data_IF_190027971827
#
_entry.id   IF_190027971827
#
_cell.length_a   1.000
_cell.length_b   1.000
_cell.length_c   1.000
_cell.angle_alpha   90.00
_cell.angle_beta   90.00
_cell.angle_gamma   90.00
#
_symmetry.space_group_name_H-M   'P 1'
#
loop_
_entity.id
_entity.type
_entity.pdbx_description
1 polymer ?
#
# COMPACT_ATOMS: atom_id res chain seq x y z
N UNK A 1 4.70 -21.59 -6.50
CA UNK A 1 4.67 -21.12 -5.34
C UNK A 1 3.17 -20.87 -5.08
N UNK A 2 2.42 -21.16 -4.29
CA UNK A 2 1.13 -21.11 -4.11
C UNK A 2 0.60 -20.17 -3.44
N UNK A 3 -0.03 -19.51 -4.34
CA UNK A 3 -0.49 -17.98 -3.83
C UNK A 3 -1.11 -18.13 -1.93
N UNK A 4 -0.36 -17.17 -1.01
CA UNK A 4 -0.26 -17.04 0.06
C UNK A 4 -1.97 -15.95 0.06
N UNK A 5 -3.47 -16.80 0.92
CA UNK A 5 -4.13 -16.07 1.46
C UNK A 5 -3.48 -14.65 1.84
N UNK A 6 -4.46 -13.49 1.43
CA UNK A 6 -4.97 -12.64 2.26
C UNK A 6 -4.76 -13.17 4.27
N UNK A 7 -5.61 -13.67 4.37
CA UNK A 7 -4.87 -14.20 5.35
C UNK A 7 -4.05 -14.59 6.64
N UNK A 8 -3.35 -15.57 5.53
CA UNK A 8 -2.28 -15.26 5.95
C UNK A 8 -0.78 -14.01 6.30
N UNK A 9 -1.31 -13.38 5.17
CA UNK A 9 -0.45 -12.13 5.26
C UNK A 9 -1.09 -11.26 6.74
N UNK A 10 -2.13 -11.26 7.16
CA UNK A 10 -2.79 -10.50 8.39
C UNK A 10 -2.03 -11.05 9.44
N UNK A 11 -2.25 -12.54 9.15
CA UNK A 11 -1.66 -13.19 10.70
C UNK A 11 -0.14 -13.00 10.76
N UNK A 12 0.72 -13.14 9.71
CA UNK A 12 1.93 -12.54 9.93
C UNK A 12 2.45 -11.23 10.25
N UNK A 13 1.62 -9.96 9.94
CA UNK A 13 2.13 -8.66 10.08
C UNK A 13 1.26 -8.45 11.74
N UNK A 14 0.59 -9.28 11.76
CA UNK A 14 -0.69 -9.27 13.61
C UNK A 14 0.73 -9.83 14.34
N UNK A 15 1.16 -10.83 14.21
CA UNK A 15 2.04 -11.68 14.78
C UNK A 15 3.43 -10.82 15.03
N UNK A 16 4.00 -10.57 13.54
CA UNK A 16 5.17 -9.75 14.24
C UNK A 16 5.41 -8.25 15.14
N UNK A 17 4.15 -7.79 15.07
CA UNK A 17 3.72 -6.43 15.96
C UNK A 17 3.65 -6.76 17.23
N UNK A 18 3.77 -8.34 18.07
CA UNK A 18 4.20 -9.21 19.09
C UNK A 18 5.50 -9.16 19.23
N UNK A 19 6.07 -9.54 18.58
CA UNK A 19 7.65 -9.42 18.53
C UNK A 19 8.68 -8.85 18.70
N UNK A 20 8.45 -7.11 18.59
CA UNK A 20 8.59 -6.18 18.87
C UNK A 20 8.31 -5.49 20.09
N UNK A 21 8.76 -4.53 20.75
CA UNK A 21 8.03 -3.17 21.44
C UNK A 21 7.69 -2.54 20.30
N UNK A 22 6.90 -1.93 20.96
CA UNK A 22 5.97 -0.89 19.86
C UNK A 22 7.04 0.19 19.37
N UNK A 23 7.82 0.55 20.48
CA UNK A 23 9.15 1.84 19.76
C UNK A 23 9.85 1.46 18.81
N UNK A 24 10.50 0.05 18.67
CA UNK A 24 11.84 -0.88 17.56
C UNK A 24 10.14 -0.90 15.98
N UNK A 25 8.72 -1.06 16.51
CA UNK A 25 8.33 -1.25 15.20
C UNK A 25 8.06 0.21 14.69
N UNK A 26 8.02 1.00 15.39
CA UNK A 26 7.84 3.12 15.08
C UNK A 26 9.21 3.47 14.34
N UNK A 27 10.61 2.51 14.56
CA UNK A 27 11.33 3.14 14.35
C UNK A 27 12.02 2.12 12.35
N UNK A 28 10.95 0.70 12.40
CA UNK A 28 11.71 -0.25 11.96
C UNK A 28 11.40 0.29 10.08
N UNK A 29 12.37 -0.14 8.99
CA UNK A 29 12.81 0.32 8.07
C UNK A 29 11.79 -0.55 7.31
N UNK A 30 10.45 -0.37 6.47
CA UNK A 30 9.70 -1.21 5.71
C UNK A 30 9.71 -0.94 4.34
N UNK A 31 10.01 -1.94 3.25
CA UNK A 31 10.47 -2.05 1.89
C UNK A 31 9.72 -3.39 1.38
N UNK A 32 9.28 -3.13 0.38
CA UNK A 32 9.05 -3.96 -0.62
C UNK A 32 9.88 -4.68 -1.91
N UNK A 33 10.97 -3.95 -2.12
CA UNK A 33 12.05 -4.28 -3.07
C UNK A 33 13.34 -3.63 -2.39
N UNK A 34 14.69 -4.32 -2.75
CA UNK A 34 15.50 -3.91 -2.80
C UNK A 34 16.85 -4.02 -3.66
N UNK A 35 18.20 -3.54 -3.55
CA UNK A 35 18.91 -4.15 -4.61
C UNK A 35 19.75 -5.66 -4.16
N UNK A 36 18.97 -6.51 -3.25
CA UNK A 36 19.35 -8.14 -3.32
C UNK A 36 17.95 -8.92 -3.38
N UNK A 37 16.93 -8.00 -4.24
CA UNK A 37 15.46 -9.04 -4.10
C UNK A 37 15.62 -8.37 -5.92
N UNK A 38 14.31 -9.06 -5.94
CA UNK A 38 13.57 -8.56 -7.36
C UNK A 38 12.99 -7.18 -7.20
N UNK A 39 12.93 -6.20 -8.28
CA UNK A 39 11.56 -5.59 -8.28
C UNK A 39 10.04 -5.67 -8.14
N UNK A 40 9.53 -4.81 -7.11
CA UNK A 40 8.16 -4.97 -6.93
C UNK A 40 7.46 -5.42 -8.36
N UNK A 41 7.45 -4.53 -9.20
CA UNK A 41 6.97 -4.47 -10.49
C UNK A 41 7.12 -5.91 -11.27
N UNK A 42 8.05 -6.64 -10.88
CA UNK A 42 8.54 -8.37 -11.24
C UNK A 42 8.24 -9.37 -10.52
N UNK A 43 7.81 -9.42 -9.23
CA UNK A 43 7.26 -10.23 -8.44
C UNK A 43 5.57 -9.89 -8.61
N UNK A 44 4.84 -8.59 -9.06
CA UNK A 44 3.64 -8.29 -9.35
C UNK A 44 3.47 -8.94 -10.64
N UNK A 45 4.49 -9.42 -11.48
CA UNK A 45 4.29 -10.11 -12.67
C UNK A 45 3.49 -8.68 -13.69
N UNK A 46 4.26 -7.72 -13.79
CA UNK A 46 4.11 -6.57 -14.18
C UNK A 46 2.68 -5.63 -14.11
N UNK A 47 1.76 -6.21 -13.18
CA UNK A 47 0.84 -5.53 -12.69
C UNK A 47 0.78 -4.25 -11.52
N UNK A 48 0.88 -3.38 -12.14
CA UNK A 48 0.97 -2.22 -11.91
C UNK A 48 -0.29 -1.65 -10.72
N UNK A 49 -1.41 -1.89 -10.81
CA UNK A 49 -2.46 -1.40 -9.49
C UNK A 49 -2.02 -2.51 -8.57
N UNK A 50 -1.52 -3.78 -8.75
CA UNK A 50 -1.17 -4.93 -7.82
C UNK A 50 -0.02 -3.99 -6.84
N UNK A 51 0.85 -3.11 -7.37
CA UNK A 51 1.81 -2.42 -6.91
C UNK A 51 1.76 -1.77 -6.09
N UNK A 52 0.60 -0.80 -7.03
CA UNK A 52 0.14 0.48 -5.93
C UNK A 52 -0.61 0.26 -5.00
N UNK A 53 -0.94 -0.97 -4.70
CA UNK A 53 -2.32 -1.11 -3.72
C UNK A 53 -0.68 -2.06 -2.62
N UNK A 54 0.34 -2.77 -2.94
CA UNK A 54 1.19 -3.03 -2.33
C UNK A 54 1.84 -1.67 -1.32
N UNK A 55 2.02 -0.55 -1.98
CA UNK A 55 3.14 0.45 -2.08
C UNK A 55 2.19 1.34 -0.97
N UNK A 56 0.95 1.52 -1.40
CA UNK A 56 -0.31 2.55 0.01
C UNK A 56 -0.23 1.35 1.22
N UNK A 57 -0.66 -0.02 0.85
CA UNK A 57 -0.14 -1.05 2.24
C UNK A 57 1.13 -0.60 3.21
N UNK A 58 2.30 -0.26 2.34
CA UNK A 58 3.67 -0.27 3.05
C UNK A 58 3.47 0.71 3.69
N UNK A 59 3.22 2.14 2.96
CA UNK A 59 2.87 3.78 3.26
C UNK A 59 2.19 3.93 4.51
N UNK A 60 1.19 2.77 4.83
CA UNK A 60 0.07 2.99 5.57
C UNK A 60 0.78 1.99 6.91
N UNK A 61 1.41 1.26 6.67
CA UNK A 61 2.19 0.53 8.01
C UNK A 61 2.81 1.70 9.14
N UNK A 62 2.96 1.08 10.12
CA UNK A 62 4.13 1.52 11.64
C UNK A 62 5.49 1.27 10.65
N UNK A 63 6.03 2.36 11.17
CA UNK A 63 7.31 2.32 11.00
C UNK A 63 7.39 3.67 9.70
N UNK A 64 8.96 3.06 9.28
CA UNK A 64 9.28 4.35 8.08
C UNK A 64 9.09 3.68 6.77
N UNK A 65 8.53 3.80 5.57
CA UNK A 65 8.45 3.26 4.33
C UNK A 65 9.82 3.63 3.69
N UNK A 66 10.25 2.92 3.14
CA UNK A 66 11.45 3.10 2.28
C UNK A 66 11.27 2.57 0.71
N UNK A 67 11.31 3.24 -0.22
CA UNK A 67 11.73 2.99 -1.53
C UNK A 67 12.85 3.02 -2.21
N UNK A 68 12.63 1.80 -2.73
CA UNK A 68 14.18 1.42 -4.03
C UNK A 68 13.76 2.52 -5.04
N UNK A 69 15.01 3.06 -5.43
CA UNK A 69 15.05 3.60 -6.60
C UNK A 69 14.58 3.41 -7.83
N UNK A 70 13.43 4.25 -8.85
CA UNK A 70 13.17 3.34 -9.59
C UNK A 70 12.02 3.30 -10.00
N UNK A 71 11.08 2.62 -8.49
CA UNK A 71 9.94 1.65 -7.82
C UNK A 71 8.81 2.71 -8.45
N UNK A 72 9.27 4.17 -8.67
CA UNK A 72 8.28 5.56 -8.69
C UNK A 72 8.01 5.56 -10.49
N UNK A 73 9.14 5.14 -11.15
CA UNK A 73 8.98 4.84 -12.17
C UNK A 73 8.71 3.50 -13.34
N UNK A 74 7.90 2.72 -12.29
CA UNK A 74 7.93 1.62 -12.69
C UNK A 74 9.09 0.75 -13.23
N UNK A 75 10.56 0.91 -13.52
CA UNK A 75 11.35 -0.09 -13.12
C UNK A 75 11.25 -1.20 -12.75
N UNK A 76 11.30 -2.08 -13.47
CA UNK A 76 11.09 -3.46 -13.76
C UNK A 76 13.11 -4.05 -13.67
N UNK A 77 12.86 -5.42 -13.31
CA UNK A 77 14.44 -6.10 -12.98
C UNK A 77 13.94 -7.29 -11.77
N UNK A 78 14.62 -8.46 -12.81
CA UNK A 78 15.01 -9.77 -11.88
C UNK A 78 15.27 -9.93 -10.45
N UNK A 79 16.23 -11.21 -10.48
CA UNK A 79 17.09 -11.32 -9.22
C UNK A 79 18.72 -10.38 -10.01
N UNK A 80 19.15 -10.87 -8.61
CA UNK A 80 20.10 -9.69 -9.00
C UNK A 80 21.04 -10.32 -9.52
N UNK A 81 21.95 -9.75 -10.54
CA UNK A 81 21.71 -8.20 -10.61
C UNK A 81 21.04 -7.63 -11.45
N UNK A 82 20.10 -8.11 -12.05
CA UNK A 82 19.06 -7.25 -13.28
C UNK A 82 17.97 -6.70 -12.22
N UNK A 83 18.12 -6.37 -10.55
CA UNK A 83 16.60 -5.60 -9.89
C UNK A 83 18.01 -4.40 -9.88
N UNK A 84 19.00 -4.34 -10.41
CA UNK A 84 19.81 -3.13 -10.15
C UNK A 84 20.11 -2.25 -11.41
N UNK A 85 19.01 -1.96 -12.15
CA UNK A 85 19.25 -1.65 -13.42
C UNK A 85 19.38 -0.05 -13.43
N UNK A 86 19.79 1.01 -14.80
CA UNK A 86 19.67 2.19 -14.48
C UNK A 86 18.49 2.88 -14.48
N UNK A 87 19.02 3.92 -13.49
CA UNK A 87 17.41 4.65 -13.74
C UNK A 87 16.71 5.63 -15.02
N UNK A 88 15.32 5.09 -15.19
CA UNK A 88 15.27 5.24 -16.41
C UNK A 88 14.53 6.89 -15.97
N UNK A 89 16.08 8.24 -16.25
CA UNK A 89 15.51 9.71 -16.51
C UNK A 89 14.31 10.12 -17.11
N UNK A 90 14.53 9.15 -17.83
CA UNK A 90 13.76 9.77 -19.53
C UNK A 90 12.55 9.67 -19.11
N UNK A 91 11.84 8.83 -18.51
CA UNK A 91 10.40 8.62 -17.90
C UNK A 91 10.14 9.66 -16.48
N UNK A 92 10.85 10.78 -16.07
CA UNK A 92 10.66 11.14 -15.13
C UNK A 92 9.41 12.73 -15.83
N UNK A 93 8.62 12.55 -15.83
CA UNK A 93 7.80 14.08 -16.24
C UNK A 93 6.03 13.42 -14.87
N UNK A 94 5.43 14.74 -15.32
CA UNK A 94 4.25 15.23 -14.52
C UNK A 94 3.41 14.14 -15.30
N UNK A 95 3.57 13.77 -16.11
CA UNK A 95 2.73 12.72 -16.98
C UNK A 95 2.63 11.25 -16.67
N UNK A 96 3.74 11.24 -16.09
CA UNK A 96 3.98 9.78 -15.18
C UNK A 96 2.79 9.54 -14.09
N UNK A 97 1.89 8.33 -14.45
CA UNK A 97 0.98 8.34 -13.67
C UNK A 97 1.06 7.66 -11.99
N UNK A 98 2.73 7.00 -11.95
CA UNK A 98 3.24 5.96 -10.71
C UNK A 98 3.75 7.00 -9.86
N UNK A 99 4.61 8.10 -10.67
CA UNK A 99 5.50 9.00 -10.13
C UNK A 99 4.68 10.35 -9.34
N UNK A 100 3.31 10.40 -10.15
CA UNK A 100 2.23 11.28 -9.31
C UNK A 100 1.36 10.43 -8.40
N UNK A 101 1.30 9.25 -8.48
CA UNK A 101 0.45 8.56 -7.41
C UNK A 101 1.56 8.32 -6.40
N UNK A 102 2.89 8.23 -6.22
CA UNK A 102 3.84 8.09 -5.39
C UNK A 102 3.66 9.69 -4.62
N UNK A 103 3.75 10.63 -5.45
CA UNK A 103 3.99 12.06 -5.16
C UNK A 103 2.49 12.19 -4.00
N UNK A 104 1.59 11.94 -4.08
CA UNK A 104 0.11 11.90 -3.56
C UNK A 104 0.50 10.81 -2.72
N UNK A 105 0.78 9.63 -2.35
CA UNK A 105 0.99 8.67 -1.52
C UNK A 105 1.66 9.32 -0.46
N UNK A 106 3.16 9.82 -0.80
CA UNK A 106 4.05 10.51 0.37
C UNK A 106 3.09 11.74 0.91
N UNK A 107 2.94 12.52 0.11
CA UNK A 107 1.51 13.36 1.23
C UNK A 107 0.56 13.01 1.77
N UNK A 108 -0.16 11.86 1.52
CA UNK A 108 -1.02 11.30 2.18
C UNK A 108 -0.51 10.53 3.78
N UNK A 109 0.92 10.21 3.79
CA UNK A 109 1.69 9.73 4.57
C UNK A 109 1.89 11.07 5.59
N UNK A 110 2.18 12.32 4.94
CA UNK A 110 2.39 13.23 5.80
C UNK A 110 1.39 13.61 6.55
N UNK A 111 0.08 13.33 6.07
CA UNK A 111 -1.35 14.23 6.31
C UNK A 111 -1.42 13.45 7.45
N UNK A 112 -1.49 12.03 7.50
CA UNK A 112 -1.43 10.89 8.37
C UNK A 112 -0.47 10.79 9.65
N UNK A 113 0.56 11.33 9.48
CA UNK A 113 1.53 11.03 10.21
C UNK A 113 1.21 10.46 11.73
N UNK A 114 0.76 11.80 12.74
CA UNK A 114 0.49 11.74 13.77
C UNK A 114 -0.34 10.47 14.49
N UNK A 115 -1.39 10.02 13.63
CA UNK A 115 -2.53 9.26 13.38
C UNK A 115 -1.84 7.98 13.41
N UNK A 116 -1.07 7.62 12.73
CA UNK A 116 0.08 6.56 12.37
C UNK A 116 1.12 6.25 13.45
N UNK A 117 1.60 7.45 13.96
CA UNK A 117 2.68 7.08 15.05
C UNK A 117 1.84 6.79 16.09
N UNK A 118 0.57 7.51 16.81
CA UNK A 118 -0.09 7.12 17.82
C UNK A 118 -1.17 6.80 18.02
N UNK A 119 -1.81 5.94 17.00
CA UNK A 119 -3.01 5.84 17.18
C UNK A 119 -2.71 4.41 17.16
N UNK A 120 -4.07 3.47 17.48
CA UNK A 120 -4.13 2.13 17.36
C UNK A 120 -4.51 1.62 15.96
N UNK A 121 -3.57 1.09 15.98
CA UNK A 121 -3.97 -0.58 14.47
C UNK A 121 -4.49 -1.51 14.45
N UNK A 122 -5.02 -1.71 13.15
CA UNK A 122 -5.78 -2.50 13.17
C UNK A 122 -5.83 -3.44 11.68
N UNK A 123 -5.53 -4.45 11.38
CA UNK A 123 -5.57 -5.37 10.22
C UNK A 123 -6.44 -6.25 10.14
N UNK A 124 -7.44 -6.51 9.46
CA UNK A 124 -8.28 -7.64 9.68
C UNK A 124 -8.98 -7.82 8.01
N UNK A 125 -9.51 -9.14 7.93
CA UNK A 125 -10.23 -9.73 6.76
C UNK A 125 -11.41 -8.91 6.80
N UNK A 126 -12.51 -8.23 6.17
CA UNK A 126 -13.92 -7.90 5.81
C UNK A 126 -14.78 -8.78 5.23
N UNK A 127 -14.22 -9.24 3.88
CA UNK A 127 -14.42 -10.05 3.09
C UNK A 127 -13.57 -10.97 2.71
N UNK A 128 -13.96 -12.03 2.33
CA UNK A 128 -12.44 -12.63 1.40
C UNK A 128 -11.84 -12.45 0.54
N UNK A 129 -11.16 -12.15 0.80
CA UNK A 129 -9.83 -11.09 -0.19
C UNK A 129 -10.09 -10.08 0.05
N UNK A 130 -11.27 -9.38 1.06
CA UNK A 130 -11.04 -7.98 1.15
C UNK A 130 -10.36 -7.45 2.71
N UNK A 131 -9.36 -6.75 2.54
CA UNK A 131 -8.55 -6.07 3.60
C UNK A 131 -9.38 -5.35 3.97
N UNK A 132 -9.26 -4.88 5.31
CA UNK A 132 -9.35 -3.36 5.88
C UNK A 132 -7.81 -2.99 6.95
N UNK A 133 -7.39 -2.14 6.42
CA UNK A 133 -6.31 -1.44 7.46
C UNK A 133 -6.93 0.16 8.13
N UNK A 134 -6.97 -0.02 9.31
CA UNK A 134 -7.61 0.92 10.09
C UNK A 134 -6.29 1.53 11.32
N UNK A 135 -6.83 3.08 11.35
CA UNK A 135 -5.79 3.71 12.42
C UNK A 135 -6.51 4.67 12.72
N UNK A 136 -6.83 4.69 14.78
CA UNK A 136 -7.39 5.50 15.38
C UNK A 136 -6.76 6.14 16.08
N UNK A 137 -6.83 7.65 16.29
CA UNK A 137 -6.42 8.23 17.27
C UNK A 137 -6.58 9.97 17.77
N UNK A 138 -7.35 9.76 18.65
CA UNK A 138 -8.19 11.18 19.34
C UNK A 138 -9.24 11.46 18.70
N UNK A 139 -10.13 10.40 18.10
CA UNK A 139 -11.40 10.65 17.14
C UNK A 139 -10.55 11.12 15.46
N UNK A 140 -9.94 10.51 15.53
CA UNK A 140 -9.47 10.79 13.54
C UNK A 140 -9.42 9.51 13.28
N UNK A 141 -9.38 9.02 11.97
CA UNK A 141 -9.57 7.82 11.35
C UNK A 141 -9.07 7.67 10.17
N UNK A 142 -7.86 6.68 10.10
CA UNK A 142 -7.42 6.17 8.92
C UNK A 142 -8.04 5.38 8.09
N UNK A 143 -8.81 4.74 7.23
CA UNK A 143 -9.21 3.17 6.60
C UNK A 143 -8.60 3.38 5.75
N UNK A 144 -8.14 2.36 5.31
CA UNK A 144 -7.74 1.45 3.91
C UNK A 144 -8.70 0.17 3.58
N UNK A 145 -9.25 -0.01 2.62
CA UNK A 145 -9.48 -1.32 1.88
C UNK A 145 -8.89 -1.11 0.53
N UNK A 146 -7.99 -2.63 0.91
CA UNK A 146 -7.81 -3.70 -0.25
C UNK A 146 -8.22 -4.61 -0.73
N UNK A 147 -9.14 -4.46 -2.12
CA UNK A 147 -9.59 -5.70 -2.86
C UNK A 147 -8.51 -6.95 -3.29
N UNK A 148 -8.34 -7.76 -2.82
CA UNK A 148 -7.71 -8.66 -3.49
C UNK A 148 -8.21 -9.97 -4.08
N UNK A 149 -9.83 -9.60 -3.68
CA UNK A 149 -10.87 -10.52 -4.45
C UNK A 149 -10.79 -10.66 -5.95
N UNK A 150 -11.28 -11.88 -6.42
CA UNK A 150 -11.63 -11.23 -8.07
C UNK A 150 -12.91 -10.32 -8.42
N UNK A 151 -14.00 -10.38 -7.45
CA UNK A 151 -14.82 -9.66 -7.77
C UNK A 151 -14.83 -8.27 -7.46
N UNK A 152 -15.77 -7.34 -7.56
CA UNK A 152 -15.92 -5.82 -7.33
C UNK A 152 -16.27 -5.83 -5.75
N UNK A 153 -16.25 -5.00 -5.29
CA UNK A 153 -16.35 -4.34 -3.42
C UNK A 153 -16.69 -3.46 -3.52
N UNK A 154 -18.21 -2.96 -3.03
CA UNK A 154 -18.51 -2.22 -3.37
C UNK A 154 -18.55 -1.01 -1.92
N UNK A 155 -18.31 0.46 -1.69
CA UNK A 155 -18.15 0.98 -0.27
C UNK A 155 -18.76 2.31 -0.69
N UNK A 156 -18.86 2.89 0.99
CA UNK A 156 -19.20 4.57 0.53
C UNK A 156 -18.67 5.08 0.11
N UNK A 157 -18.87 6.52 -0.18
CA UNK A 157 -17.82 7.22 -0.83
C UNK A 157 -17.58 8.77 0.06
N UNK A 158 -17.67 7.74 1.02
CA UNK A 158 -17.41 9.06 2.22
C UNK A 158 -15.79 9.48 2.64
N UNK A 159 -15.11 10.86 2.66
CA UNK A 159 -13.85 11.02 2.65
C UNK A 159 -12.77 10.21 2.47
N UNK A 160 -12.86 9.99 0.93
CA UNK A 160 -11.75 9.58 0.35
C UNK A 160 -10.79 10.73 -0.20
N UNK A 161 -9.23 10.02 0.86
CA UNK A 161 -8.35 10.52 0.33
C UNK A 161 -7.44 10.30 -0.83
N UNK A 162 -7.55 8.99 -0.95
CA UNK A 162 -6.71 8.52 -2.25
C UNK A 162 -7.28 7.12 -2.54
N UNK A 163 -7.31 7.28 -3.82
CA UNK A 163 -7.80 5.29 -4.53
C UNK A 163 -7.61 5.00 -5.75
N UNK A 164 -6.86 4.06 -6.15
CA UNK A 164 -6.83 3.19 -7.20
C UNK A 164 -7.25 2.19 -7.95
N UNK A 165 -7.90 2.36 -8.81
CA UNK A 165 -8.51 0.89 -9.70
C UNK A 165 -9.94 1.01 -9.15
N UNK A 166 -10.53 2.04 -8.82
CA UNK A 166 -11.88 2.09 -8.46
C UNK A 166 -12.72 3.05 -9.43
N UNK A 167 -14.49 3.34 -9.40
CA UNK A 167 -15.27 3.59 -10.39
C UNK A 167 -15.97 4.32 -9.31
N UNK A 168 -16.67 5.33 -9.63
CA UNK A 168 -17.65 5.63 -9.37
C UNK A 168 -19.12 5.08 -9.78
N UNK A 169 -19.77 5.26 -8.57
CA UNK A 169 -21.17 4.68 -8.62
C UNK A 169 -22.21 5.21 -7.99
N UNK A 170 -22.72 6.03 -8.71
CA UNK A 170 -23.53 7.09 -7.21
C UNK A 170 -23.19 7.61 -6.48
N UNK A 171 -23.45 7.11 -4.91
CA UNK A 171 -23.64 7.46 -3.70
C UNK A 171 -22.01 6.52 -3.35
N UNK A 172 -21.73 5.58 -3.95
CA UNK A 172 -20.80 4.48 -3.52
C UNK A 172 -19.15 4.64 -4.44
N UNK A 173 -18.68 3.84 -3.88
CA UNK A 173 -17.16 3.33 -4.82
C UNK A 173 -17.28 2.08 -5.12
N UNK A 174 -16.91 2.03 -5.86
CA UNK A 174 -16.55 -0.10 -6.98
C UNK A 174 -15.31 -0.04 -6.69
N UNK A 175 -14.59 -0.54 -6.06
CA UNK A 175 -13.37 -0.82 -5.72
C UNK A 175 -12.91 -2.35 -6.55
N UNK A 176 -11.97 -2.22 -7.97
CA UNK A 176 -12.09 -3.47 -8.52
C UNK A 176 -11.26 -4.08 -8.15
N UNK A 177 -11.06 -5.76 -8.48
CA UNK A 177 -9.73 -6.90 -8.55
C UNK A 177 -8.52 -5.83 -8.05
N UNK A 178 -7.67 -5.74 -7.22
CA UNK A 178 -6.21 -5.50 -7.23
C UNK A 178 -6.30 -3.31 -6.47
N UNK A 179 -7.80 -3.07 -6.69
CA UNK A 179 -7.91 -2.08 -6.64
C UNK A 179 -8.05 -1.78 -4.62
N UNK A 180 -7.76 0.12 -4.45
CA UNK A 180 -7.42 0.04 -3.19
C UNK A 180 -8.71 1.88 -2.90
N UNK A 181 -9.18 2.05 -1.55
CA UNK A 181 -9.40 3.23 -1.74
C UNK A 181 -8.91 3.47 -0.01
N UNK A 182 -8.36 4.69 0.37
CA UNK A 182 -8.37 5.47 1.90
C UNK A 182 -9.31 6.17 2.10
N UNK A 183 -9.72 6.36 3.13
CA UNK A 183 -10.40 7.35 3.70
C UNK A 183 -10.06 7.65 4.41
N UNK A 184 -9.85 9.39 5.26
CA UNK A 184 -9.60 9.79 6.22
C UNK A 184 -10.66 10.91 6.96
N UNK A 185 -11.03 10.41 8.19
CA UNK A 185 -11.86 11.34 8.71
C UNK A 185 -11.02 11.98 9.95
N UNK A 186 -11.57 13.43 10.09
CA UNK A 186 -10.92 14.41 10.80
C UNK A 186 -11.93 14.90 11.82
#
# INVERSE_FOLDING_TARGET
>A
MVPRRPVNFIDEINSQSMYYRQQISEVMFNLLDSHDTERILATAKGNVQLVKSALACLFLQRGTPCIYYGTELELDGGPDPDCRRVMPWERVSDSNEMLMFMKKLIQLRKDVSDIIQHGTYSLKEIKPDVVSLEWDYDGQKVQAIFNQSTENYLVNRDSVALASHCQELDNQLVISPKGFVVFVEK
#
